data_IF_423476651330
#
_entry.id   IF_423476651330
#
_cell.length_a   1.000
_cell.length_b   1.000
_cell.length_c   1.000
_cell.angle_alpha   90.00
_cell.angle_beta   90.00
_cell.angle_gamma   90.00
#
_symmetry.space_group_name_H-M   'P 1'
#
loop_
_entity.id
_entity.type
_entity.pdbx_description
1 polymer ?
#
# COMPACT_ATOMS: atom_id res chain seq x y z
N UNK A 1 -9.61 1.20 26.27
CA UNK A 1 -10.14 1.90 24.60
C UNK A 1 -10.68 0.81 24.19
N UNK A 2 -11.64 1.39 23.83
CA UNK A 2 -12.68 0.14 22.68
C UNK A 2 -11.63 0.51 21.58
N UNK A 3 -12.50 -1.34 20.92
CA UNK A 3 -11.88 -1.27 19.24
C UNK A 3 -11.92 0.10 18.45
N UNK A 4 -13.29 1.06 18.33
CA UNK A 4 -13.25 2.25 17.68
C UNK A 4 -12.45 3.24 18.35
N UNK A 5 -12.19 3.58 19.05
CA UNK A 5 -11.21 4.59 19.78
C UNK A 5 -9.87 4.17 19.69
N UNK A 6 -9.64 3.26 19.32
CA UNK A 6 -8.12 2.74 18.91
C UNK A 6 -8.32 2.80 17.32
N UNK A 7 -9.01 2.75 16.44
CA UNK A 7 -9.22 3.33 14.91
C UNK A 7 -9.31 4.62 14.88
N UNK A 8 -10.01 5.07 15.63
CA UNK A 8 -10.06 6.95 15.76
C UNK A 8 -8.90 7.05 15.85
N UNK A 9 -7.59 6.60 16.91
CA UNK A 9 -6.61 7.36 17.30
C UNK A 9 -5.49 7.04 16.18
N UNK A 10 -5.13 6.12 15.78
CA UNK A 10 -4.42 5.58 14.25
C UNK A 10 -4.77 6.36 13.53
N UNK A 11 -5.81 6.38 12.97
CA UNK A 11 -6.41 7.45 11.87
C UNK A 11 -5.72 8.81 11.88
N UNK A 12 -5.96 9.76 13.61
CA UNK A 12 -5.40 11.03 13.49
C UNK A 12 -4.23 11.05 13.59
N UNK A 13 -3.32 10.07 14.25
CA UNK A 13 -2.13 10.07 13.74
C UNK A 13 -1.23 9.66 12.57
N UNK A 14 -1.97 8.86 11.69
CA UNK A 14 -1.95 8.68 10.12
C UNK A 14 -1.99 9.83 9.22
N UNK A 15 -3.18 10.76 9.92
CA UNK A 15 -3.40 12.01 8.94
C UNK A 15 -2.34 12.86 9.15
N UNK A 16 -1.99 13.01 10.85
CA UNK A 16 -0.84 13.37 11.38
C UNK A 16 0.35 13.31 10.64
N UNK A 17 1.22 12.18 10.25
CA UNK A 17 2.51 11.69 9.75
C UNK A 17 2.62 13.06 8.59
N UNK A 18 4.01 13.19 8.63
CA UNK A 18 5.00 13.68 7.75
C UNK A 18 5.67 12.46 6.90
N UNK A 19 4.97 13.29 5.91
CA UNK A 19 4.91 12.50 4.16
C UNK A 19 6.51 12.94 3.30
N UNK A 20 6.61 12.61 2.10
CA UNK A 20 7.39 13.32 1.36
C UNK A 20 6.59 13.99 0.52
N UNK A 21 6.97 14.93 0.20
CA UNK A 21 6.49 16.08 -0.54
C UNK A 21 7.04 16.16 -2.41
N UNK A 22 6.21 15.80 -3.07
CA UNK A 22 7.54 15.62 -4.78
C UNK A 22 6.83 16.61 -5.68
N UNK A 23 7.40 17.27 -6.97
CA UNK A 23 7.07 17.83 -7.95
C UNK A 23 6.62 16.53 -9.28
N UNK A 24 6.15 16.79 -10.00
CA UNK A 24 5.82 15.87 -11.43
C UNK A 24 7.05 15.13 -12.13
N UNK A 25 8.24 15.40 -11.24
CA UNK A 25 9.32 14.55 -11.81
C UNK A 25 9.82 13.59 -11.29
N UNK A 26 9.11 13.59 -9.71
CA UNK A 26 9.78 12.40 -8.37
C UNK A 26 10.46 13.75 -7.87
N UNK A 27 11.28 14.79 -8.16
CA UNK A 27 12.01 15.08 -7.36
C UNK A 27 11.43 15.48 -6.09
N UNK A 28 12.12 15.72 -4.80
CA UNK A 28 12.07 15.56 -3.48
C UNK A 28 12.10 17.05 -2.85
N UNK A 29 10.53 17.65 -3.07
CA UNK A 29 10.48 19.37 -2.63
C UNK A 29 10.53 19.24 -1.07
N UNK A 30 10.35 18.38 -0.60
CA UNK A 30 10.27 18.72 1.14
C UNK A 30 9.16 17.38 1.86
N UNK A 31 8.44 17.96 2.68
CA UNK A 31 7.71 16.99 3.89
C UNK A 31 6.60 18.45 4.34
N UNK A 32 5.45 17.14 4.01
CA UNK A 32 3.62 17.60 4.42
C UNK A 32 3.50 16.84 5.56
N UNK A 33 2.41 17.30 6.23
CA UNK A 33 1.56 16.35 6.78
C UNK A 33 0.34 15.87 6.10
N UNK A 34 0.32 14.41 6.10
CA UNK A 34 -0.42 13.78 5.03
C UNK A 34 -2.07 14.29 4.88
N UNK A 35 -2.76 14.96 5.86
CA UNK A 35 -4.00 15.31 5.34
C UNK A 35 -3.70 16.44 4.64
N UNK A 36 -2.80 17.69 5.04
CA UNK A 36 -2.20 18.62 3.92
C UNK A 36 -1.78 18.63 2.59
N UNK A 37 -0.95 17.36 2.18
CA UNK A 37 -0.71 17.04 0.86
C UNK A 37 -2.11 16.67 0.28
N UNK A 38 -2.72 16.05 0.64
CA UNK A 38 -4.37 15.13 -0.16
C UNK A 38 -5.13 16.42 0.12
N UNK A 39 -5.49 17.52 1.26
CA UNK A 39 -6.37 18.60 1.04
C UNK A 39 -5.53 19.68 -0.41
N UNK A 40 -4.47 19.93 -0.22
CA UNK A 40 -3.80 20.77 -1.50
C UNK A 40 -3.90 20.14 -2.68
N UNK A 41 -4.41 18.71 -2.60
CA UNK A 41 -3.99 18.34 -4.48
C UNK A 41 -2.09 17.89 -4.38
N UNK A 42 -1.66 17.87 -3.80
CA UNK A 42 0.21 17.81 -4.07
C UNK A 42 0.21 16.32 -4.47
N UNK A 43 1.50 16.03 -5.03
CA UNK A 43 2.49 14.67 -5.23
C UNK A 43 2.75 14.07 -4.05
N UNK A 44 2.62 12.76 -3.80
CA UNK A 44 3.65 12.13 -2.40
C UNK A 44 3.79 10.83 -3.12
N UNK A 45 4.92 10.11 -2.65
CA UNK A 45 5.11 8.77 -2.51
C UNK A 45 4.40 7.92 -2.28
N UNK A 46 4.17 6.75 -2.30
CA UNK A 46 4.10 5.12 -1.92
C UNK A 46 4.62 4.26 -2.77
N UNK A 47 4.67 3.38 -2.00
CA UNK A 47 5.01 2.01 -1.98
C UNK A 47 3.91 1.31 -1.91
N UNK A 48 4.21 0.19 -2.94
CA UNK A 48 3.12 -1.16 -2.98
C UNK A 48 4.47 -2.18 -3.38
N UNK A 49 3.85 -3.76 -2.43
CA UNK A 49 4.66 -4.80 -2.28
C UNK A 49 3.53 -5.98 -2.15
N UNK A 50 4.09 -6.45 -3.57
CA UNK A 50 3.42 -8.06 -4.34
C UNK A 50 4.06 -8.80 -3.10
N UNK A 51 2.90 -9.19 -2.12
CA UNK A 51 3.60 -10.69 -1.16
C UNK A 51 2.70 -11.60 -1.92
N UNK A 52 4.23 -12.43 -2.35
CA UNK A 52 3.78 -14.23 -2.62
C UNK A 52 4.06 -15.19 -1.94
N UNK A 53 3.60 -16.13 -1.90
CA UNK A 53 3.78 -17.53 -1.26
C UNK A 53 4.78 -18.28 -2.00
N UNK A 54 5.30 -19.62 -2.04
CA UNK A 54 6.48 -20.04 -3.01
C UNK A 54 5.79 -20.78 -3.91
N UNK A 55 4.10 -21.11 -3.73
CA UNK A 55 2.88 -21.53 -5.02
C UNK A 55 3.07 -20.71 -5.70
N UNK A 56 2.87 -19.26 -5.68
CA UNK A 56 2.98 -18.07 -6.69
C UNK A 56 1.81 -17.46 -6.66
N UNK A 57 1.13 -17.80 -5.57
CA UNK A 57 -0.22 -17.14 -5.06
C UNK A 57 -0.18 -15.97 -4.44
N UNK A 58 -0.62 -14.74 -4.66
CA UNK A 58 -0.30 -13.11 -4.41
C UNK A 58 -1.99 -13.15 -2.97
N UNK A 59 -0.91 -12.86 -2.23
CA UNK A 59 -1.27 -12.37 -0.47
C UNK A 59 -2.48 -10.97 -1.08
N UNK A 60 -3.76 -11.46 -0.97
CA UNK A 60 -4.55 -10.20 -0.87
C UNK A 60 -5.19 -9.77 0.55
N UNK A 61 -5.56 -8.36 0.62
CA UNK A 61 -5.93 -7.89 2.01
C UNK A 61 -7.02 -7.18 1.87
N UNK A 62 -8.07 -7.02 3.12
CA UNK A 62 -9.18 -6.41 3.55
C UNK A 62 -8.99 -5.04 3.65
N UNK A 63 -8.84 -4.23 3.72
CA UNK A 63 -8.43 -2.38 4.61
C UNK A 63 -10.32 -2.33 5.44
N UNK A 64 -9.06 -1.80 6.70
CA UNK A 64 -10.82 -1.45 7.76
C UNK A 64 -11.56 -0.56 7.05
N UNK A 65 -12.68 -0.27 7.70
CA UNK A 65 -13.94 0.70 7.41
C UNK A 65 -13.02 2.01 7.80
N UNK A 66 -12.39 2.45 8.73
CA UNK A 66 -11.90 3.72 9.15
C UNK A 66 -10.70 4.10 8.47
N UNK A 67 -10.51 3.60 7.14
CA UNK A 67 -8.92 4.09 6.35
C UNK A 67 -9.78 5.23 5.73
N UNK A 68 -8.92 6.00 5.69
CA UNK A 68 -9.66 7.27 5.14
C UNK A 68 -9.65 7.28 3.31
N UNK A 69 -9.15 6.21 2.74
CA UNK A 69 -8.49 6.02 1.26
C UNK A 69 -9.15 4.71 0.58
N UNK A 70 -10.02 4.58 0.19
CA UNK A 70 -10.44 3.01 0.63
C UNK A 70 -11.25 2.35 0.94
N UNK A 71 -11.93 2.70 2.36
CA UNK A 71 -12.59 2.12 3.37
C UNK A 71 -13.11 1.03 3.21
N UNK A 72 -12.64 -0.58 3.59
CA UNK A 72 -13.57 -1.69 3.42
C UNK A 72 -13.15 -2.40 2.16
N UNK A 73 -12.12 -2.05 0.86
CA UNK A 73 -11.58 -2.29 -0.12
C UNK A 73 -10.78 -3.26 -0.30
N UNK A 74 -11.01 -4.23 -0.87
CA UNK A 74 -9.66 -5.50 -1.46
C UNK A 74 -8.48 -4.61 -1.42
N UNK A 75 -7.47 -5.08 -1.43
CA UNK A 75 -6.31 -4.55 -2.07
C UNK A 75 -5.08 -5.54 -1.97
N UNK A 76 -4.19 -5.56 -3.32
CA UNK A 76 -3.65 -6.23 -3.94
C UNK A 76 -2.36 -6.59 -3.54
N UNK A 77 -1.40 -5.41 -2.52
CA UNK A 77 -0.50 -5.11 -2.11
C UNK A 77 -0.27 -4.08 -0.79
N UNK A 78 0.27 -4.99 0.26
CA UNK A 78 0.91 -3.98 0.91
C UNK A 78 1.65 -2.81 0.92
N UNK A 79 1.38 -1.62 1.34
CA UNK A 79 2.06 -0.41 1.12
C UNK A 79 1.79 0.68 1.74
N UNK A 80 2.03 1.74 1.68
CA UNK A 80 1.24 3.31 1.97
C UNK A 80 2.93 3.98 1.79
N UNK A 81 2.17 5.65 2.15
CA UNK A 81 3.28 6.72 1.83
C UNK A 81 4.38 6.63 2.16
N UNK A 82 5.19 6.74 1.32
CA UNK A 82 6.70 7.29 2.25
C UNK A 82 7.14 8.72 3.16
N UNK A 83 7.39 8.35 4.43
CA UNK A 83 7.67 9.23 5.25
C UNK A 83 8.53 10.07 4.94
N UNK A 84 8.55 11.22 5.43
CA UNK A 84 9.59 12.39 5.84
C UNK A 84 11.16 11.61 5.98
N UNK A 85 11.99 11.68 5.40
CA UNK A 85 13.55 11.12 5.68
C UNK A 85 13.59 9.80 5.27
N UNK A 86 12.92 8.95 4.88
CA UNK A 86 12.64 7.80 3.96
C UNK A 86 12.61 7.40 2.61
N UNK A 87 13.31 6.28 1.98
CA UNK A 87 13.20 6.23 0.56
C UNK A 87 12.10 5.20 0.66
N UNK A 88 12.01 4.92 -0.96
CA UNK A 88 11.05 3.83 -1.27
C UNK A 88 11.19 2.26 -0.51
N UNK A 89 12.41 2.03 -0.73
CA UNK A 89 12.43 0.59 -0.48
C UNK A 89 12.76 0.35 1.38
N UNK A 90 13.42 1.33 2.65
CA UNK A 90 12.83 1.66 3.39
C UNK A 90 11.53 1.59 4.27
N UNK A 91 10.96 2.47 3.68
CA UNK A 91 9.12 2.79 3.46
C UNK A 91 8.30 1.02 3.33
N UNK A 92 9.03 0.48 2.03
CA UNK A 92 8.58 -0.36 1.45
C UNK A 92 8.78 -1.93 2.76
N UNK A 93 9.59 -1.88 3.32
CA UNK A 93 9.85 -2.85 4.18
C UNK A 93 9.15 -2.89 5.50
N UNK A 94 9.27 -1.49 5.85
CA UNK A 94 8.49 -1.14 6.97
C UNK A 94 7.00 -1.49 7.25
N UNK A 95 6.43 -1.11 6.03
CA UNK A 95 4.71 -0.87 5.60
C UNK A 95 4.58 -2.83 5.56
N UNK A 96 5.63 -3.39 4.91
CA UNK A 96 5.17 -4.85 4.78
C UNK A 96 5.09 -5.65 6.41
N UNK A 97 6.39 -5.22 7.27
CA UNK A 97 5.98 -5.36 8.53
C UNK A 97 5.05 -4.82 9.38
N UNK A 98 4.39 -3.68 9.04
CA UNK A 98 3.62 -3.71 10.18
C UNK A 98 2.14 -3.66 10.08
N UNK A 99 1.91 -3.74 8.70
CA UNK A 99 0.40 -4.36 8.19
C UNK A 99 0.50 -5.50 7.91
N UNK A 100 1.38 -6.52 7.26
CA UNK A 100 1.10 -7.68 7.41
C UNK A 100 2.32 -8.52 8.18
N UNK A 101 3.16 -8.08 9.18
CA UNK A 101 4.04 -8.80 9.94
C UNK A 101 4.97 -9.44 9.56
N UNK A 102 5.62 -9.24 7.93
CA UNK A 102 6.52 -9.73 7.12
C UNK A 102 7.24 -8.91 7.15
N UNK A 103 8.91 -9.54 7.69
CA UNK A 103 9.98 -8.08 7.91
C UNK A 103 11.36 -9.52 7.44
N UNK A 104 12.59 -8.52 6.87
CA UNK A 104 13.96 -9.32 7.34
C UNK A 104 13.73 -9.99 5.68
N UNK A 105 12.95 -9.75 4.52
CA UNK A 105 12.51 -10.78 3.50
C UNK A 105 12.96 -10.16 2.08
N UNK A 106 13.95 -10.27 1.28
CA UNK A 106 14.37 -9.46 0.49
C UNK A 106 13.11 -8.59 -0.75
N UNK A 107 13.40 -7.46 -0.67
CA UNK A 107 12.14 -7.15 -2.05
C UNK A 107 12.96 -6.73 -2.86
N UNK A 108 12.01 -6.96 -4.17
CA UNK A 108 12.48 -7.05 -5.39
C UNK A 108 11.80 -5.97 -6.15
N UNK A 109 12.60 -4.86 -6.53
CA UNK A 109 12.00 -3.33 -6.83
C UNK A 109 11.30 -4.07 -8.63
N UNK A 110 10.14 -3.69 -9.01
CA UNK A 110 9.93 -3.90 -10.16
C UNK A 110 9.97 -2.45 -11.43
N UNK A 111 8.88 -1.98 -10.68
CA UNK A 111 8.37 -0.40 -11.46
C UNK A 111 7.85 0.94 -10.95
N UNK A 112 7.87 2.04 -11.43
CA UNK A 112 8.52 3.18 -11.05
C UNK A 112 7.58 3.88 -11.86
N UNK A 113 6.13 4.63 -11.31
CA UNK A 113 4.97 4.86 -11.90
C UNK A 113 4.30 6.08 -11.62
N UNK A 114 3.50 7.51 -12.31
CA UNK A 114 3.11 8.24 -11.42
C UNK A 114 1.86 7.62 -12.00
N UNK A 115 0.48 7.78 -10.75
CA UNK A 115 -0.84 7.28 -10.49
C UNK A 115 -1.65 8.92 -10.12
N UNK A 116 -3.14 8.54 -10.61
CA UNK A 116 -3.60 9.92 -10.10
C UNK A 116 -5.38 9.33 -10.33
N UNK A 117 -5.62 9.52 -9.30
CA UNK A 117 -6.95 9.13 -8.84
C UNK A 117 -8.03 9.88 -7.94
N UNK A 118 -8.75 10.83 -8.84
CA UNK A 118 -9.71 12.13 -8.16
C UNK A 118 -8.46 12.56 -7.14
N UNK A 119 -8.55 12.86 -5.82
CA UNK A 119 -7.72 14.06 -4.96
C UNK A 119 -6.20 12.52 -4.56
N UNK A 120 -6.00 11.59 -5.27
CA UNK A 120 -5.07 10.84 -4.84
C UNK A 120 -3.62 11.44 -5.92
N UNK A 121 -2.74 11.74 -5.90
CA UNK A 121 -1.32 12.17 -6.65
C UNK A 121 -0.68 11.43 -6.18
N UNK A 122 -0.01 10.76 -7.42
CA UNK A 122 0.97 9.47 -6.20
C UNK A 122 2.05 9.07 -7.22
N UNK A 123 3.65 9.05 -7.01
CA UNK A 123 4.71 8.34 -7.32
C UNK A 123 4.68 7.25 -6.68
N UNK A 124 4.53 6.32 -7.68
CA UNK A 124 4.48 4.99 -7.04
C UNK A 124 5.87 3.99 -6.97
N UNK A 125 6.45 3.34 -6.74
CA UNK A 125 7.86 2.14 -6.58
C UNK A 125 6.75 0.93 -6.42
N UNK A 126 6.52 -0.31 -7.00
CA UNK A 126 6.27 -1.20 -6.59
C UNK A 126 7.37 -2.43 -6.46
N UNK A 127 7.16 -3.41 -5.69
CA UNK A 127 8.06 -4.67 -5.25
C UNK A 127 7.38 -5.86 -5.13
N UNK A 128 8.22 -6.72 -5.06
CA UNK A 128 7.47 -8.15 -4.80
C UNK A 128 8.74 -8.99 -3.66
N UNK A 129 8.11 -9.36 -2.92
CA UNK A 129 8.81 -10.65 -1.69
C UNK A 129 8.13 -11.77 -1.63
N UNK A 130 8.44 -13.08 -1.37
CA UNK A 130 7.95 -14.19 -1.19
C UNK A 130 8.32 -14.83 0.70
N UNK A 131 6.83 -15.08 0.91
CA UNK A 131 6.84 -15.35 2.42
C UNK A 131 5.55 -16.57 2.41
N UNK A 132 6.00 -17.57 3.18
CA UNK A 132 5.53 -18.71 3.34
C UNK A 132 4.93 -18.98 4.81
N UNK A 133 5.30 -18.08 5.57
CA UNK A 133 4.93 -18.21 7.40
C UNK A 133 4.06 -17.36 7.51
N UNK A 134 3.44 -17.54 9.12
CA UNK A 134 2.22 -16.87 8.97
C UNK A 134 2.42 -15.19 8.97
N UNK A 135 0.94 -14.66 8.75
CA UNK A 135 0.69 -13.31 8.59
C UNK A 135 0.14 -12.96 10.36
N UNK A 136 0.87 -11.77 10.45
CA UNK A 136 0.31 -11.01 11.78
C UNK A 136 -0.07 -9.53 10.98
N UNK A 137 -1.26 -9.72 11.32
CA UNK A 137 -2.22 -8.63 10.78
C UNK A 137 -2.20 -7.23 11.91
N UNK A 138 -2.00 -6.33 11.49
CA UNK A 138 -1.91 -4.45 11.91
C UNK A 138 -4.05 -4.52 12.13
N UNK A 139 -4.44 -4.78 12.95
CA UNK A 139 -5.68 -4.85 13.43
C UNK A 139 -6.93 -3.68 12.91
N UNK A 140 -6.05 -2.20 13.27
CA UNK A 140 -6.02 -0.89 12.68
C UNK A 140 -6.28 -0.72 11.13
N UNK A 141 -5.78 -1.67 10.62
CA UNK A 141 -5.23 -1.54 8.90
C UNK A 141 -5.48 -2.22 8.13
N UNK A 142 -5.86 -3.17 8.76
CA UNK A 142 -6.23 -4.95 7.67
C UNK A 142 -7.11 -5.34 8.71
N UNK A 143 -8.40 -6.12 8.17
CA UNK A 143 -9.44 -6.70 8.57
C UNK A 143 -9.35 -8.41 8.57
N UNK A 144 -8.59 -8.55 7.00
CA UNK A 144 -8.30 -9.61 6.69
C UNK A 144 -7.41 -10.09 5.50
N UNK A 145 -6.59 -10.94 5.38
CA UNK A 145 -5.68 -11.79 4.50
C UNK A 145 -5.91 -13.24 4.02
N UNK A 146 -5.55 -12.92 2.96
CA UNK A 146 -5.38 -14.64 2.05
C UNK A 146 -4.67 -14.30 1.09
N UNK A 147 -3.82 -15.36 0.43
CA UNK A 147 -3.17 -16.12 -0.57
C UNK A 147 -3.92 -16.72 -1.57
N UNK A 148 -3.85 -16.29 -3.05
CA UNK A 148 -5.09 -16.54 -3.84
C UNK A 148 -4.26 -16.81 -5.30
N UNK A 149 -4.46 -17.51 -6.17
CA UNK A 149 -3.67 -17.32 -7.69
C UNK A 149 -3.84 -15.94 -8.21
N UNK A 150 -3.46 -15.87 -8.82
CA UNK A 150 -3.52 -14.33 -9.85
C UNK A 150 -4.58 -14.21 -10.56
N UNK A 151 -5.00 -15.65 -11.22
CA UNK A 151 -6.43 -15.52 -12.00
C UNK A 151 -7.34 -14.95 -11.12
N UNK A 152 -7.78 -15.44 -10.44
CA UNK A 152 -8.88 -15.61 -9.04
C UNK A 152 -8.41 -14.28 -8.57
N UNK A 153 -7.65 -13.88 -8.50
CA UNK A 153 -7.36 -11.90 -7.99
C UNK A 153 -8.56 -11.14 -8.71
N UNK A 154 -7.99 -11.65 -10.06
CA UNK A 154 -8.23 -10.73 -11.52
C UNK A 154 -9.88 -10.91 -11.30
N UNK A 155 -10.68 -12.12 -11.67
CA UNK A 155 -12.00 -12.26 -11.14
C UNK A 155 -12.82 -11.56 -10.35
N UNK A 156 -12.37 -11.75 -8.90
CA UNK A 156 -12.91 -11.30 -7.74
C UNK A 156 -12.52 -9.54 -7.68
N UNK A 157 -11.64 -9.29 -8.69
CA UNK A 157 -11.25 -7.56 -8.90
C UNK A 157 -12.80 -6.93 -9.37
N UNK A 158 -13.45 -7.70 -11.04
CA UNK A 158 -14.36 -7.65 -11.28
C UNK A 158 -15.84 -7.30 -10.93
N UNK A 159 -15.50 -8.23 -9.72
CA UNK A 159 -17.26 -8.54 -8.43
C UNK A 159 -17.11 -7.21 -7.44
N UNK A 160 -15.87 -7.34 -6.68
CA UNK A 160 -15.87 -6.88 -5.52
C UNK A 160 -14.62 -5.60 -5.62
N UNK A 161 -15.00 -4.66 -4.68
CA UNK A 161 -13.90 -3.21 -4.52
C UNK A 161 -12.81 -3.44 -4.36
N UNK A 162 -11.54 -3.50 -5.52
CA UNK A 162 -10.32 -3.31 -4.80
C UNK A 162 -9.83 -2.01 -5.40
N UNK A 163 -8.83 -1.52 -4.47
CA UNK A 163 -7.98 -0.46 -4.56
C UNK A 163 -7.60 0.01 -5.84
N UNK A 164 -7.96 0.65 -6.72
CA UNK A 164 -7.28 1.21 -7.95
C UNK A 164 -6.16 1.18 -8.29
N UNK A 165 -5.37 1.95 -7.38
CA UNK A 165 -3.43 2.25 -7.34
C UNK A 165 -3.18 0.97 -7.47
N UNK A 166 -3.22 0.21 -6.43
CA UNK A 166 -2.46 -1.00 -6.47
C UNK A 166 -3.01 -2.34 -7.18
N UNK A 167 -4.06 -2.34 -8.17
CA UNK A 167 -4.82 -2.46 -9.09
C UNK A 167 -3.70 -2.12 -10.46
N UNK A 168 -3.53 -0.79 -10.35
CA UNK A 168 -2.65 -0.65 -11.41
C UNK A 168 -1.61 -0.59 -11.66
N UNK A 169 -0.97 -0.84 -10.20
CA UNK A 169 0.34 -1.30 -10.18
C UNK A 169 0.86 -2.50 -10.36
N UNK A 170 -0.59 -3.89 -9.76
CA UNK A 170 -0.31 -5.36 -10.34
C UNK A 170 -0.46 -5.39 -11.93
N UNK A 171 -1.23 -4.81 -12.54
CA UNK A 171 -1.48 -5.12 -14.12
C UNK A 171 -0.17 -4.61 -14.66
N UNK A 172 0.97 -3.71 -14.28
CA UNK A 172 2.00 -3.19 -14.75
C UNK A 172 3.04 -4.23 -14.10
N UNK A 173 2.99 -5.42 -13.02
CA UNK A 173 3.91 -6.11 -12.40
C UNK A 173 3.90 -7.41 -13.70
N UNK A 174 2.51 -7.49 -13.88
CA UNK A 174 1.84 -8.98 -14.87
C UNK A 174 2.15 -8.25 -16.11
N UNK A 175 2.31 -7.59 -16.19
CA UNK A 175 2.91 -6.85 -17.83
C UNK A 175 3.74 -6.95 -18.37
N UNK A 176 5.20 -6.82 -17.56
CA UNK A 176 6.41 -6.58 -17.25
C UNK A 176 7.34 -7.90 -16.86
N UNK A 177 6.52 -8.92 -16.85
CA UNK A 177 6.67 -10.38 -16.72
C UNK A 177 6.44 -11.78 -17.85
N UNK A 178 5.53 -11.26 -18.92
CA UNK A 178 5.37 -11.41 -20.55
C UNK A 178 6.53 -11.31 -21.33
#
# INVERSE_FOLDING_TARGET
>A
MDATQKEAAHRAASDAELICWVDEQDNLLGALVRSDLRQRGLIGRCTFIFLFNSKGELCVHRRTLSKAMYPGFWDTAAGGMVAAGENYADSAARELEEELGVGGVELVEHDHFYFEDGDSRLWCTSYSAVWDGALRLQPEEVMEARFLPIESVLQEAEQKPYCPDAQEGLRRYLASRR
#
